data_IF_230423383008
#
_entry.id   IF_230423383008
#
_cell.length_a   1.000
_cell.length_b   1.000
_cell.length_c   1.000
_cell.angle_alpha   90.00
_cell.angle_beta   90.00
_cell.angle_gamma   90.00
#
_symmetry.space_group_name_H-M   'P 1'
#
loop_
_entity.id
_entity.type
_entity.pdbx_description
1 polymer ?
#
# COMPACT_ATOMS: atom_id res chain seq x y z
N UNK A 1 -6.42 -26.76 19.75
CA UNK A 1 -7.46 -25.41 19.32
C UNK A 1 -6.61 -24.69 18.57
N UNK A 2 -5.95 -24.70 17.02
CA UNK A 2 -5.14 -23.39 16.69
C UNK A 2 -5.77 -22.06 16.75
N UNK A 3 -4.86 -20.85 16.57
CA UNK A 3 -4.44 -19.85 15.98
C UNK A 3 -3.46 -18.81 16.21
N UNK A 4 -2.43 -19.22 15.28
CA UNK A 4 -1.53 -18.69 15.20
C UNK A 4 -1.49 -17.36 14.53
N UNK A 5 -2.18 -16.06 15.46
CA UNK A 5 -2.15 -15.19 15.44
C UNK A 5 -0.84 -14.20 14.62
N UNK A 6 -0.74 -14.47 13.22
CA UNK A 6 0.47 -14.33 12.34
C UNK A 6 0.42 -12.86 12.43
N UNK A 7 1.38 -11.80 12.87
CA UNK A 7 0.98 -10.39 12.69
C UNK A 7 1.14 -9.68 11.44
N UNK A 8 -0.09 -9.44 11.49
CA UNK A 8 -0.56 -8.80 9.89
C UNK A 8 0.75 -7.81 9.00
N UNK A 9 1.47 -8.31 8.38
CA UNK A 9 2.44 -7.81 7.82
C UNK A 9 1.85 -6.31 7.13
N UNK A 10 2.08 -5.63 7.39
CA UNK A 10 1.49 -4.32 7.15
C UNK A 10 2.23 -4.09 6.06
N UNK A 11 1.86 -4.80 5.27
CA UNK A 11 2.65 -4.58 3.54
C UNK A 11 3.07 -3.05 4.05
N UNK A 12 4.22 -3.38 3.38
CA UNK A 12 5.22 -1.39 2.58
C UNK A 12 4.42 -0.62 2.69
N UNK A 13 4.08 0.68 3.67
CA UNK A 13 2.67 1.34 3.19
C UNK A 13 3.34 2.41 2.11
N UNK A 14 2.61 2.15 1.22
CA UNK A 14 3.51 2.48 -0.24
C UNK A 14 3.33 4.11 -0.08
N UNK A 15 4.23 4.99 0.38
CA UNK A 15 4.43 6.52 0.73
C UNK A 15 3.65 7.47 -0.57
N UNK A 16 2.38 8.39 -0.07
CA UNK A 16 1.81 8.94 -0.67
C UNK A 16 2.42 10.26 -2.19
N UNK A 17 3.99 9.98 -1.74
CA UNK A 17 4.69 10.31 -2.72
C UNK A 17 5.62 9.56 -3.65
N UNK A 18 5.41 8.11 -3.66
CA UNK A 18 6.19 6.81 -3.83
C UNK A 18 5.40 6.72 -5.84
N UNK A 19 5.93 6.22 -6.33
CA UNK A 19 5.65 6.23 -7.55
C UNK A 19 4.40 4.93 -7.55
N UNK A 20 3.20 4.78 -8.19
CA UNK A 20 1.73 4.21 -7.68
C UNK A 20 2.24 2.61 -8.03
N UNK A 21 2.32 1.87 -8.00
CA UNK A 21 2.33 0.53 -7.84
C UNK A 21 1.32 -0.31 -9.39
N UNK A 22 0.21 0.50 -9.62
CA UNK A 22 -0.51 0.52 -10.48
C UNK A 22 -0.09 0.37 -11.97
N UNK A 23 1.50 1.10 -12.27
CA UNK A 23 2.10 1.35 -13.36
C UNK A 23 2.00 2.38 -13.98
N UNK A 24 0.76 3.21 -13.51
CA UNK A 24 0.47 4.57 -14.41
C UNK A 24 1.75 5.35 -14.62
N UNK A 25 2.46 5.66 -13.84
CA UNK A 25 3.87 6.39 -13.88
C UNK A 25 3.57 7.72 -13.09
N UNK A 26 2.03 7.51 -12.28
CA UNK A 26 1.97 8.89 -11.09
C UNK A 26 2.52 8.22 -9.92
N UNK A 27 2.34 9.27 -8.99
CA UNK A 27 2.86 9.21 -7.64
C UNK A 27 1.35 8.72 -6.93
N UNK A 28 1.91 8.00 -5.73
CA UNK A 28 0.64 7.03 -5.37
C UNK A 28 -0.35 8.49 -5.24
N UNK A 29 0.07 9.35 -4.05
CA UNK A 29 -1.13 10.43 -3.79
C UNK A 29 -1.92 11.23 -4.91
N UNK A 30 -1.70 11.02 -6.43
CA UNK A 30 -2.08 11.09 -7.56
C UNK A 30 -2.85 9.93 -8.29
N UNK A 31 -2.90 8.84 -7.97
CA UNK A 31 -3.45 7.75 -8.69
C UNK A 31 -4.35 7.07 -7.69
N UNK A 32 -3.99 5.66 -7.40
CA UNK A 32 -4.82 4.90 -6.43
C UNK A 32 -4.87 5.62 -4.73
N UNK A 33 -3.72 5.95 -4.73
CA UNK A 33 -3.79 6.92 -3.18
C UNK A 33 -4.67 8.40 -3.37
N UNK A 34 -5.38 8.47 -4.21
CA UNK A 34 -5.65 10.02 -4.33
C UNK A 34 -6.84 10.39 -3.41
N UNK A 35 -7.50 9.20 -3.07
CA UNK A 35 -9.27 9.14 -2.02
C UNK A 35 -8.01 8.27 -0.88
N UNK A 36 -7.53 8.00 -0.49
CA UNK A 36 -7.02 7.21 0.37
C UNK A 36 -6.38 7.78 1.56
#
# INVERSE_FOLDING_TARGET
GGEERTPVRKGKKVGRNDPCPCGSGKKYKKCCGANA
#
